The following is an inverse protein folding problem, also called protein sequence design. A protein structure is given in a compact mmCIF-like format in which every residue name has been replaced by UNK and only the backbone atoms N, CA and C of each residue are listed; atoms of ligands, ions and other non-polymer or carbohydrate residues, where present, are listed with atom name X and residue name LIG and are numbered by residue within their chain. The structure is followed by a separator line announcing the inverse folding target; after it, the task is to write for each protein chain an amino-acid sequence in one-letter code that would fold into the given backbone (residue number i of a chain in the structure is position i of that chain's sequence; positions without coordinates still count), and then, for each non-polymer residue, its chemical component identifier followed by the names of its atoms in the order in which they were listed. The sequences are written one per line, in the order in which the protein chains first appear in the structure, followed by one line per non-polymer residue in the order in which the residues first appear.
data_IF_806909691246
#
_entry.id   IF_806909691246
#
_cell.length_a   1.000
_cell.length_b   1.000
_cell.length_c   1.000
_cell.angle_alpha   90.00
_cell.angle_beta   90.00
_cell.angle_gamma   90.00
#
_symmetry.space_group_name_H-M   'P 1'
#
loop_
_entity.id
_entity.type
_entity.pdbx_description
1 polymer ?
#
# COMPACT_ATOMS: atom_id res chain seq x y z
N UNK A 1 7.28 -33.30 5.42
CA UNK A 1 7.47 -32.51 4.52
C UNK A 1 5.69 -31.88 4.18
N UNK A 2 5.68 -30.61 4.78
CA UNK A 2 3.85 -30.37 4.83
C UNK A 2 3.80 -29.35 3.69
N UNK A 3 3.84 -29.39 2.38
CA UNK A 3 4.08 -28.14 0.81
C UNK A 3 2.63 -27.63 1.66
N UNK A 4 2.99 -26.45 1.47
CA UNK A 4 2.00 -25.15 0.77
C UNK A 4 2.16 -24.11 -0.13
N UNK A 5 1.53 -23.59 -0.27
CA UNK A 5 1.40 -22.69 -1.69
C UNK A 5 0.87 -20.90 -1.20
N UNK A 6 1.87 -20.09 -1.65
CA UNK A 6 1.79 -18.78 -1.37
C UNK A 6 1.69 -17.80 -2.64
N UNK A 7 0.70 -17.29 -3.26
CA UNK A 7 0.58 -16.72 -3.89
C UNK A 7 1.03 -14.87 -4.01
N UNK A 8 2.20 -14.58 -4.27
CA UNK A 8 3.12 -13.73 -4.44
C UNK A 8 2.61 -12.68 -5.59
N UNK A 9 2.97 -11.49 -5.01
CA UNK A 9 3.06 -10.52 -6.21
C UNK A 9 4.24 -9.58 -6.47
N UNK A 10 4.96 -9.32 -7.55
CA UNK A 10 5.72 -8.27 -8.30
C UNK A 10 4.99 -7.06 -8.66
N UNK A 11 5.85 -6.03 -8.16
CA UNK A 11 5.70 -4.35 -9.19
C UNK A 11 7.09 -4.14 -9.76
N UNK A 12 6.80 -3.74 -10.90
CA UNK A 12 8.01 -3.22 -11.41
C UNK A 12 8.00 -1.34 -11.63
N UNK A 13 9.02 -0.95 -10.59
CA UNK A 13 8.99 0.10 -10.68
C UNK A 13 8.94 1.49 -11.50
N UNK A 14 10.15 0.77 -12.49
CA UNK A 14 10.55 1.39 -14.24
C UNK A 14 9.30 1.55 -14.80
N UNK A 15 8.21 1.14 -14.20
CA UNK A 15 6.62 0.90 -15.33
C UNK A 15 5.95 1.88 -14.28
N UNK A 16 5.55 2.18 -12.87
CA UNK A 16 4.97 3.05 -12.18
C UNK A 16 5.18 4.34 -12.48
N UNK A 17 3.50 4.70 -13.07
CA UNK A 17 3.75 6.00 -13.07
C UNK A 17 3.33 6.90 -12.09
N UNK A 18 2.40 6.30 -11.29
CA UNK A 18 2.08 7.01 -10.10
C UNK A 18 0.65 7.83 -10.01
N UNK A 19 -0.31 6.81 -11.17
CA UNK A 19 -1.55 7.32 -11.51
C UNK A 19 -2.56 7.05 -10.28
N UNK A 20 -2.26 6.42 -9.34
CA UNK A 20 -2.88 6.09 -8.28
C UNK A 20 -4.36 5.19 -8.45
N UNK A 21 -4.49 4.64 -9.79
CA UNK A 21 -5.52 3.62 -10.33
C UNK A 21 -5.53 2.28 -9.40
N UNK A 22 -4.98 1.79 -8.59
CA UNK A 22 -4.43 0.73 -7.91
C UNK A 22 -5.41 1.38 -6.77
N UNK A 23 -5.06 2.62 -6.30
CA UNK A 23 -5.73 2.71 -4.55
C UNK A 23 -7.02 3.17 -5.14
N UNK A 24 -7.13 4.05 -6.11
CA UNK A 24 -8.97 4.17 -5.95
C UNK A 24 -9.95 2.63 -6.05
N UNK A 25 -9.20 1.81 -7.24
CA UNK A 25 -9.64 0.84 -7.34
C UNK A 25 -9.91 0.12 -6.11
N UNK A 26 -8.91 -0.31 -5.41
CA UNK A 26 -9.19 -1.22 -4.29
C UNK A 26 -10.14 0.03 -3.08
N UNK A 27 -9.66 0.69 -2.88
CA UNK A 27 -10.55 2.25 -1.88
C UNK A 27 -11.97 1.79 -2.45
N UNK A 28 -12.89 1.87 -3.43
CA UNK A 28 -14.26 1.77 -3.85
C UNK A 28 -14.79 0.18 -3.92
N UNK A 29 -14.25 -0.72 -3.53
CA UNK A 29 -14.49 -2.15 -3.24
C UNK A 29 -14.28 -2.33 -2.24
N UNK A 30 -13.17 -1.83 -1.33
CA UNK A 30 -13.15 -2.72 0.18
C UNK A 30 -12.98 -1.49 1.27
N UNK A 31 -13.22 -0.14 1.14
CA UNK A 31 -12.42 0.12 2.16
C UNK A 31 -13.76 1.70 1.74
N UNK A 32 -15.05 1.66 1.19
CA UNK A 32 -15.93 2.76 1.25
C UNK A 32 -16.96 2.93 2.38
N UNK A 33 -17.07 2.18 3.45
CA UNK A 33 -17.47 1.96 4.25
C UNK A 33 -17.02 3.35 5.55
N UNK A 34 -18.67 3.74 6.02
CA UNK A 34 -18.12 4.56 6.79
C UNK A 34 -17.56 4.21 7.81
N UNK A 35 -16.71 4.96 8.58
CA UNK A 35 -14.95 4.67 9.37
C UNK A 35 -14.13 4.56 8.94
N UNK A 36 -13.95 3.85 7.72
CA UNK A 36 -12.66 3.12 7.26
C UNK A 36 -12.14 4.41 5.77
N UNK A 37 -12.90 5.26 5.90
CA UNK A 37 -12.49 6.74 4.96
C UNK A 37 -11.18 7.38 4.50
N UNK A 38 -10.58 6.67 5.80
CA UNK A 38 -9.12 7.16 6.07
C UNK A 38 -8.38 5.77 5.44
N UNK A 39 -8.89 4.58 5.30
CA UNK A 39 -8.01 3.21 4.94
C UNK A 39 -7.42 3.10 3.62
N UNK A 40 -6.79 3.55 2.96
CA UNK A 40 -6.12 3.12 1.60
C UNK A 40 -5.22 1.64 2.23
N UNK A 41 -5.54 0.65 1.64
CA UNK A 41 -5.22 -0.52 1.72
C UNK A 41 -3.97 -0.86 0.63
N UNK A 42 -4.35 -0.46 -0.44
CA UNK A 42 -3.35 0.10 -1.32
C UNK A 42 -3.20 1.61 -1.61
N UNK A 43 -1.99 1.70 -1.21
CA UNK A 43 -1.45 3.29 -1.56
C UNK A 43 0.10 3.96 -2.02
N UNK A 44 -0.07 4.52 -3.38
CA UNK A 44 0.87 4.89 -3.43
C UNK A 44 1.74 6.20 -2.87
N UNK A 45 2.98 6.11 -3.13
CA UNK A 45 4.08 6.87 -2.50
C UNK A 45 4.58 7.41 -2.93
N UNK A 46 5.52 8.60 -3.19
CA UNK A 46 6.74 8.96 -3.76
C UNK A 46 7.63 9.26 -2.87
N UNK A 47 8.79 8.68 -3.44
CA UNK A 47 10.37 8.02 -2.75
C UNK A 47 11.73 9.42 -3.64
N UNK A 48 11.74 10.35 -2.35
CA UNK A 48 11.77 10.05 -1.45
C UNK A 48 10.71 11.10 -0.71
N UNK A 49 9.94 10.53 0.64
CA UNK A 49 8.70 11.45 1.21
C UNK A 49 8.49 11.14 2.16
N UNK A 50 7.61 11.53 3.02
CA UNK A 50 7.39 11.26 4.30
C UNK A 50 6.54 10.18 4.62
N UNK A 51 5.72 9.46 3.05
CA UNK A 51 4.95 8.73 3.38
C UNK A 51 3.72 8.28 3.97
N UNK A 52 2.77 7.24 3.72
CA UNK A 52 1.26 7.14 4.65
C UNK A 52 1.35 5.58 5.66
N UNK A 53 0.75 6.31 6.85
CA UNK A 53 0.52 6.58 7.72
C UNK A 53 2.32 7.96 7.73
N UNK A 54 1.93 8.85 8.37
CA UNK A 54 3.66 9.83 8.34
C UNK A 54 4.67 9.35 9.20
N UNK A 55 5.36 8.85 8.47
CA UNK A 55 6.61 8.45 9.15
C UNK A 55 6.71 6.91 9.81
N UNK A 56 5.97 6.55 8.86
CA UNK A 56 5.38 5.20 8.81
C UNK A 56 6.88 4.13 8.81
N UNK A 57 8.23 4.05 8.35
CA UNK A 57 9.51 3.79 8.45
C UNK A 57 10.16 4.00 9.77
N UNK A 58 9.92 4.98 10.13
CA UNK A 58 11.22 5.50 11.53
C UNK A 58 10.10 4.73 12.85
N UNK A 59 8.51 4.28 12.55
CA UNK A 59 7.96 3.59 13.79
C UNK A 59 8.76 2.16 13.98
N UNK A 60 8.92 2.74 15.26
CA UNK A 60 9.46 1.54 16.38
C UNK A 60 8.83 0.07 16.43
N UNK A 61 7.66 0.03 15.80
CA UNK A 61 6.77 -1.34 15.57
C UNK A 61 6.96 -1.60 14.27
N UNK A 62 7.51 -1.24 13.43
CA UNK A 62 7.44 -1.97 12.07
C UNK A 62 6.24 -2.02 11.18
N UNK A 63 4.87 -1.87 11.89
CA UNK A 63 3.34 -2.40 11.48
C UNK A 63 3.70 -0.72 10.70
N UNK A 64 3.23 -0.62 9.08
CA UNK A 64 2.62 0.65 8.67
C UNK A 64 0.40 -0.41 9.11
N UNK A 65 0.09 0.77 9.51
CA UNK A 65 -1.51 1.07 9.60
C UNK A 65 -2.12 0.16 8.45
N UNK A 66 -2.25 -1.23 7.97
CA UNK A 66 -3.02 -1.99 7.70
C UNK A 66 -2.79 -2.01 5.73
N UNK A 67 -2.01 -0.61 5.46
CA UNK A 67 -1.92 0.21 3.72
C UNK A 67 -0.28 -0.84 3.20
N UNK A 68 -0.56 -0.79 2.46
CA UNK A 68 0.52 -1.69 2.03
C UNK A 68 1.15 -0.68 0.44
N UNK A 69 2.37 -0.03 0.89
CA UNK A 69 2.46 1.35 0.73
C UNK A 69 3.37 0.44 -0.63
N UNK A 70 3.51 0.96 -1.77
CA UNK A 70 4.30 1.04 -3.28
C UNK A 70 5.08 2.36 -3.35
N UNK A 71 6.29 2.27 -3.43
CA UNK A 71 7.21 3.35 -3.72
C UNK A 71 7.06 3.34 -5.13
N UNK A 72 7.05 4.90 -5.48
CA UNK A 72 7.24 5.53 -7.01
C UNK A 72 8.45 6.19 -6.62
N UNK A 73 9.13 6.01 -7.80
CA UNK A 73 10.67 6.67 -7.74
C UNK A 73 10.38 8.34 -8.03
#
# INVERSE_FOLDING_TARGET
MKIRSQVGMVLNLDKCIGCHTCSVTCKNVWSSREGMEYAWFNNVETKPGIGFPKDWKIRKNGKAAGCAALPVS
#
